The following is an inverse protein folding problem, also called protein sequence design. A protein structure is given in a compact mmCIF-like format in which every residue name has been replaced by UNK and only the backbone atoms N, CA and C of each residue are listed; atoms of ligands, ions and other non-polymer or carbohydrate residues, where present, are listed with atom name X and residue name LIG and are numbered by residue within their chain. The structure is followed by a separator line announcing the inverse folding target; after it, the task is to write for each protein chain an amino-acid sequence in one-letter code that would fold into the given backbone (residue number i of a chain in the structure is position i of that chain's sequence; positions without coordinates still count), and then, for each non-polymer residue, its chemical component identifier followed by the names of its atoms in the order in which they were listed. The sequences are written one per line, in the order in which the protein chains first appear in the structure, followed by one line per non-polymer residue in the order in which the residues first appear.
data_IF_995942015841
#
_entry.id   IF_995942015841
#
_cell.length_a   1.000
_cell.length_b   1.000
_cell.length_c   1.000
_cell.angle_alpha   90.00
_cell.angle_beta   90.00
_cell.angle_gamma   90.00
#
_symmetry.space_group_name_H-M   'P 1'
#
loop_
_entity.id
_entity.type
_entity.pdbx_description
1 polymer ?
#
# COMPACT_ATOMS: atom_id res chain seq x y z
N UNK A 1 -3.98 -6.91 21.66
CA UNK A 1 -4.54 -5.49 21.07
C UNK A 1 -4.28 -6.09 19.60
N UNK A 2 -5.22 -5.78 18.37
CA UNK A 2 -4.61 -5.34 17.09
C UNK A 2 -3.19 -4.23 17.10
N UNK A 3 -3.01 -3.80 16.30
CA UNK A 3 -1.64 -3.07 16.23
C UNK A 3 -1.95 -1.49 15.71
N UNK A 4 -3.26 -1.52 15.32
CA UNK A 4 -3.84 -0.50 15.06
C UNK A 4 -4.79 0.58 16.18
N UNK A 5 -5.02 -0.57 17.19
CA UNK A 5 -5.78 0.18 18.40
C UNK A 5 -4.56 0.07 19.12
N UNK A 6 -3.99 -0.09 19.08
CA UNK A 6 -2.67 -0.01 20.22
C UNK A 6 -2.26 1.67 20.34
N UNK A 7 -1.77 1.98 18.69
CA UNK A 7 -1.24 3.01 18.16
C UNK A 7 -2.33 4.33 18.38
N UNK A 8 -3.64 4.33 17.78
CA UNK A 8 -5.02 5.12 18.31
C UNK A 8 -4.71 5.08 19.70
N UNK A 9 -4.95 4.39 20.71
CA UNK A 9 -4.96 4.29 21.95
C UNK A 9 -3.49 5.37 22.31
N UNK A 10 -2.64 5.18 22.02
CA UNK A 10 -0.87 5.41 22.72
C UNK A 10 -0.95 7.30 22.64
N UNK A 11 -1.31 7.57 23.91
CA UNK A 11 -1.03 8.97 24.13
C UNK A 11 0.43 9.74 23.66
N UNK A 12 1.14 9.28 23.75
CA UNK A 12 2.94 9.52 23.18
C UNK A 12 2.60 9.34 21.58
N UNK A 13 2.12 9.14 20.84
CA UNK A 13 1.81 9.03 19.82
C UNK A 13 1.07 10.25 19.10
N UNK A 14 1.43 11.32 18.49
CA UNK A 14 0.75 12.42 18.16
C UNK A 14 -0.04 12.35 17.06
N UNK A 15 -1.04 12.65 16.56
CA UNK A 15 -1.75 12.43 15.12
C UNK A 15 -0.82 13.53 13.66
N UNK A 16 0.18 14.43 14.29
CA UNK A 16 1.22 14.90 13.02
C UNK A 16 1.99 13.80 12.79
N UNK A 17 2.35 12.93 13.70
CA UNK A 17 3.13 11.75 13.87
C UNK A 17 3.01 10.47 13.00
N UNK A 18 1.50 9.98 12.88
CA UNK A 18 1.15 9.23 12.58
C UNK A 18 1.15 9.82 10.73
N UNK A 19 0.61 11.07 10.00
CA UNK A 19 0.51 11.96 9.26
C UNK A 19 1.46 11.70 8.68
N UNK A 20 2.77 12.11 9.45
CA UNK A 20 4.11 12.06 8.46
C UNK A 20 4.60 10.66 8.39
N UNK A 21 4.08 9.76 9.10
CA UNK A 21 4.73 8.33 8.94
C UNK A 21 3.73 7.65 8.00
N UNK A 22 2.19 8.23 7.52
CA UNK A 22 1.99 7.72 6.43
C UNK A 22 2.35 8.36 5.43
N UNK A 23 3.16 9.89 5.17
CA UNK A 23 3.46 10.66 3.96
C UNK A 23 4.96 9.53 3.38
N UNK A 24 5.84 9.56 4.54
CA UNK A 24 6.76 9.11 4.54
C UNK A 24 7.04 7.22 3.38
N UNK A 25 5.83 6.54 3.96
CA UNK A 25 6.06 5.55 3.32
C UNK A 25 5.18 5.01 2.12
N UNK A 26 3.94 6.36 2.14
CA UNK A 26 3.56 6.58 0.67
C UNK A 26 4.79 7.10 -0.21
N UNK A 27 5.59 8.04 0.10
CA UNK A 27 6.43 8.28 -0.87
C UNK A 27 7.54 7.59 -1.06
N UNK A 28 7.90 6.16 0.06
CA UNK A 28 8.92 5.16 0.00
C UNK A 28 7.91 4.19 -1.31
N UNK A 29 7.06 3.92 -1.06
CA UNK A 29 5.99 2.74 -2.33
C UNK A 29 5.96 3.95 -3.73
N UNK A 30 5.97 4.85 -3.37
CA UNK A 30 6.29 5.84 -4.81
C UNK A 30 7.61 5.43 -5.71
N UNK A 31 8.37 5.93 -4.77
CA UNK A 31 10.06 5.68 -4.84
C UNK A 31 10.33 4.05 -5.46
N UNK A 32 9.61 3.20 -4.99
CA UNK A 32 9.98 1.66 -5.40
C UNK A 32 9.44 1.86 -7.19
N UNK A 33 8.16 2.14 -6.96
CA UNK A 33 7.14 1.66 -8.24
C UNK A 33 8.50 3.07 -9.53
N UNK A 34 8.33 3.66 -9.41
CA UNK A 34 9.36 4.82 -10.34
C UNK A 34 10.62 4.61 -10.44
N UNK A 35 11.25 3.48 -9.47
CA UNK A 35 12.25 2.71 -10.07
C UNK A 35 12.16 1.14 -10.32
N UNK A 36 11.15 1.16 -10.92
CA UNK A 36 10.41 -0.31 -11.26
C UNK A 36 11.14 -1.40 -10.04
N UNK A 37 11.03 -0.88 -8.95
CA UNK A 37 11.21 -1.79 -7.64
C UNK A 37 9.79 -2.60 -7.02
N UNK A 38 9.86 -3.87 -6.77
CA UNK A 38 8.60 -4.02 -6.37
C UNK A 38 8.20 -3.31 -4.93
N UNK A 39 6.78 -3.02 -4.52
CA UNK A 39 6.69 -2.01 -3.66
C UNK A 39 7.30 -3.00 -2.14
N UNK A 40 7.88 -2.25 -0.99
CA UNK A 40 8.11 -2.78 0.08
C UNK A 40 7.47 -3.70 1.19
N UNK A 41 6.90 -4.81 1.38
CA UNK A 41 5.62 -4.87 1.89
C UNK A 41 5.51 -4.49 3.30
N UNK A 42 6.53 -4.34 4.14
CA UNK A 42 6.27 -3.59 5.35
C UNK A 42 6.56 -2.20 5.11
N UNK A 43 6.44 -1.90 4.07
CA UNK A 43 6.33 -0.07 4.16
C UNK A 43 4.76 0.09 3.56
N UNK A 44 4.08 -1.04 2.91
CA UNK A 44 2.44 -1.02 2.55
C UNK A 44 1.74 -1.59 3.59
N UNK A 45 2.38 -2.72 4.29
CA UNK A 45 1.73 -3.06 5.77
C UNK A 45 1.67 -1.96 6.63
N UNK A 46 2.68 -1.01 7.08
CA UNK A 46 2.75 0.23 8.14
C UNK A 46 2.18 0.82 8.04
N UNK A 47 2.14 1.78 6.06
CA UNK A 47 1.08 2.47 6.25
C UNK A 47 -0.29 2.14 6.48
N UNK A 48 -0.97 1.22 6.11
CA UNK A 48 -1.99 0.84 6.50
C UNK A 48 -2.64 0.72 7.95
N UNK A 49 -1.56 0.43 8.54
CA UNK A 49 -2.17 0.22 10.41
C UNK A 49 -2.02 1.82 10.53
N UNK A 50 -1.07 2.52 10.06
CA UNK A 50 -0.96 3.89 10.23
C UNK A 50 -2.35 4.75 10.10
N UNK A 51 -2.68 4.46 8.73
CA UNK A 51 -4.15 4.77 8.18
C UNK A 51 -5.64 4.87 8.93
N UNK A 52 -5.47 3.37 9.16
CA UNK A 52 -6.24 2.41 10.10
C UNK A 52 -6.45 3.47 11.94
N UNK A 53 -5.74 3.28 12.28
CA UNK A 53 -5.08 4.15 13.74
C UNK A 53 -5.84 5.29 13.50
N UNK A 54 -5.14 6.20 12.62
CA UNK A 54 -5.58 7.73 12.61
C UNK A 54 -7.08 7.72 12.41
N UNK A 55 -7.39 6.88 11.37
CA UNK A 55 -9.49 6.59 11.15
C UNK A 55 -10.00 6.09 12.78
N UNK A 56 -9.38 5.13 13.71
CA UNK A 56 -10.16 5.08 14.46
C UNK A 56 -9.96 6.45 15.83
N UNK A 57 -8.94 7.28 15.17
CA UNK A 57 -8.96 8.61 16.57
C UNK A 57 -10.06 9.73 15.98
N UNK A 58 -10.32 10.19 14.86
CA UNK A 58 -10.70 10.96 14.27
C UNK A 58 -12.26 11.01 13.78
N UNK A 59 -12.28 9.53 14.46
CA UNK A 59 -13.95 8.80 13.75
C UNK A 59 -14.46 8.82 12.45
N UNK A 60 -13.28 8.79 11.02
CA UNK A 60 -13.54 8.68 9.88
C UNK A 60 -13.75 7.09 9.61
N UNK A 61 -14.68 6.79 8.92
CA UNK A 61 -15.31 5.43 8.59
C UNK A 61 -13.95 4.39 7.56
N UNK A 62 -14.11 3.78 7.18
CA UNK A 62 -12.92 2.46 6.55
C UNK A 62 -13.45 3.05 5.10
N UNK A 63 -14.51 3.23 4.65
CA UNK A 63 -15.05 3.70 3.69
C UNK A 63 -15.03 4.95 2.79
N UNK A 64 -14.30 6.14 3.77
CA UNK A 64 -13.63 7.47 3.09
C UNK A 64 -12.28 7.22 2.81
N UNK A 65 -11.70 6.31 3.61
CA UNK A 65 -9.90 6.33 2.95
C UNK A 65 -9.89 5.05 1.90
N UNK A 66 -10.58 4.16 1.26
CA UNK A 66 -10.81 3.23 0.29
C UNK A 66 -11.13 4.19 -0.57
N UNK A 67 -12.05 5.20 -0.70
CA UNK A 67 -12.24 5.95 -2.18
C UNK A 67 -10.88 6.84 -2.45
N UNK A 68 -10.30 7.58 -1.67
CA UNK A 68 -9.18 8.37 -1.77
C UNK A 68 -7.82 7.38 -2.66
N UNK A 69 -7.75 5.87 -2.26
CA UNK A 69 -6.74 5.14 -2.87
C UNK A 69 -7.17 4.92 -4.29
N UNK A 70 -8.26 4.26 -4.19
CA UNK A 70 -9.23 4.00 -5.86
C UNK A 70 -8.84 5.53 -6.57
N UNK A 71 -9.26 6.39 -6.66
CA UNK A 71 -8.18 7.40 -7.29
C UNK A 71 -6.90 7.72 -7.64
N UNK A 72 -6.45 7.24 -6.57
CA UNK A 72 -4.78 7.18 -6.87
C UNK A 72 -4.22 5.68 -8.25
N UNK A 73 -4.82 4.47 -7.61
CA UNK A 73 -4.60 3.34 -8.53
C UNK A 73 -5.11 3.22 -10.13
N UNK A 74 -6.08 4.35 -10.17
CA UNK A 74 -6.29 4.76 -11.66
C UNK A 74 -5.61 5.41 -12.56
N UNK A 75 -4.65 6.10 -11.97
CA UNK A 75 -4.06 6.78 -12.77
C UNK A 75 -2.19 6.08 -13.29
N UNK A 76 -2.46 4.99 -12.62
CA UNK A 76 -1.55 4.49 -13.00
C UNK A 76 -1.72 3.57 -14.07
N UNK A 77 -1.36 4.00 -15.43
CA UNK A 77 -1.35 3.22 -16.89
C UNK A 77 -0.97 2.13 -16.80
N UNK A 78 -1.75 0.81 -16.91
CA UNK A 78 -1.55 -0.86 -16.61
C UNK A 78 -0.20 -1.15 -17.09
N UNK A 79 1.23 -1.00 -16.87
CA UNK A 79 1.58 -1.88 -17.44
C UNK A 79 1.44 -3.31 -18.07
N UNK A 80 0.37 -3.76 -19.01
CA UNK A 80 0.22 -4.96 -19.87
C UNK A 80 1.28 -5.70 -19.36
N UNK A 81 2.07 -6.53 -18.66
CA UNK A 81 2.85 -7.52 -18.42
C UNK A 81 1.93 -8.65 -19.33
N UNK A 82 2.09 -8.90 -20.81
CA UNK A 82 2.11 -9.66 -21.75
C UNK A 82 2.53 -11.05 -21.43
N UNK A 83 1.62 -11.73 -20.84
CA UNK A 83 1.49 -12.92 -20.38
C UNK A 83 2.30 -13.62 -21.59
N UNK A 84 3.83 -13.94 -21.66
CA UNK A 84 4.40 -14.88 -22.69
C UNK A 84 3.81 -16.07 -22.68
N UNK A 85 2.90 -16.39 -23.20
CA UNK A 85 2.66 -17.86 -23.42
C UNK A 85 3.58 -18.76 -24.49
N UNK A 86 4.12 -19.24 -23.24
CA UNK A 86 5.29 -20.40 -23.89
C UNK A 86 4.49 -21.23 -24.94
N UNK A 87 4.79 -21.27 -26.29
CA UNK A 87 4.66 -22.12 -27.26
C UNK A 87 5.57 -23.32 -26.53
N UNK A 88 5.01 -24.26 -26.15
CA UNK A 88 5.55 -25.87 -26.05
C UNK A 88 5.48 -26.61 -27.52
N UNK A 89 6.51 -26.58 -28.08
CA UNK A 89 7.06 -27.07 -28.67
C UNK A 89 7.01 -28.26 -28.93
N UNK A 90 6.19 -29.39 -28.92
CA UNK A 90 6.05 -31.00 -28.70
C UNK A 90 7.33 -31.11 -29.18
N UNK A 91 9.11 -31.21 -29.19
CA UNK A 91 9.93 -32.12 -29.73
C UNK A 91 9.53 -33.60 -29.35
N UNK A 92 9.14 -34.58 -30.58
CA UNK A 92 9.13 -36.14 -30.54
C UNK A 92 10.72 -36.12 -31.22
N UNK A 93 11.14 -37.26 -30.72
CA UNK A 93 12.32 -37.90 -31.73
C UNK A 93 12.63 -38.98 -31.06
N UNK A 94 12.31 -39.90 -31.23
CA UNK A 94 12.68 -41.25 -31.60
C UNK A 94 12.98 -41.96 -31.03
#
# INVERSE_FOLDING_TARGET
MPAENALARNPNVRDEELKAAIDYLRAKIRRAAHKGQPAPFNAYRSKLIFEKALNIRTGESEWASVRSERRNLVEQPMLQSQILQGHFDGNSAD
#
